data_IF_335785613342
#
_entry.id   IF_335785613342
#
_cell.length_a   1.000
_cell.length_b   1.000
_cell.length_c   1.000
_cell.angle_alpha   90.00
_cell.angle_beta   90.00
_cell.angle_gamma   90.00
#
_symmetry.space_group_name_H-M   'P 1'
#
loop_
_entity.id
_entity.type
_entity.pdbx_description
1 polymer ?
#
# COMPACT_ATOMS: atom_id res chain seq x y z
N UNK A 1 -7.99 -10.51 -8.52
CA UNK A 1 -6.44 -10.48 -9.46
C UNK A 1 -5.81 -9.36 -8.23
N UNK A 2 -6.16 -7.80 -8.29
CA UNK A 2 -5.04 -7.00 -7.69
C UNK A 2 -5.22 -7.11 -6.25
N UNK A 3 -6.35 -7.45 -5.48
CA UNK A 3 -5.70 -7.89 -4.01
C UNK A 3 -4.71 -9.18 -3.90
N UNK A 4 -5.18 -9.93 -4.49
CA UNK A 4 -3.84 -10.96 -3.93
C UNK A 4 -2.56 -10.98 -4.91
N UNK A 5 -3.05 -10.34 -6.05
CA UNK A 5 -1.36 -9.96 -6.68
C UNK A 5 -0.51 -8.92 -5.63
N UNK A 6 -1.21 -7.98 -4.96
CA UNK A 6 -0.48 -7.44 -3.94
C UNK A 6 0.27 -8.42 -3.10
N UNK A 7 -1.17 -9.42 -2.11
CA UNK A 7 -0.67 -10.12 -0.92
C UNK A 7 0.12 -11.26 -1.78
N UNK A 8 0.37 -11.67 -2.58
CA UNK A 8 1.11 -12.58 -2.71
C UNK A 8 3.17 -11.79 -2.97
N UNK A 9 2.74 -10.49 -3.79
CA UNK A 9 4.18 -9.84 -3.84
C UNK A 9 4.48 -9.12 -2.41
N UNK A 10 4.06 -9.32 -1.51
CA UNK A 10 3.75 -8.36 -0.01
C UNK A 10 4.36 -9.57 0.56
N UNK A 11 4.01 -10.83 0.78
CA UNK A 11 4.03 -12.31 1.64
C UNK A 11 5.23 -12.45 1.40
N UNK A 12 5.97 -12.88 -0.07
CA UNK A 12 7.45 -13.03 -0.87
C UNK A 12 8.32 -12.18 -0.24
N UNK A 13 7.75 -10.68 0.07
CA UNK A 13 9.14 -9.40 0.18
C UNK A 13 8.90 -9.85 1.89
N UNK A 14 8.24 -9.57 2.45
CA UNK A 14 7.90 -9.96 4.01
C UNK A 14 8.93 -10.99 4.36
N UNK A 15 8.69 -12.56 4.06
CA UNK A 15 9.37 -13.47 4.61
C UNK A 15 11.07 -13.60 3.65
N UNK A 16 11.27 -12.71 3.08
CA UNK A 16 12.32 -12.76 2.17
C UNK A 16 13.37 -11.60 3.20
N UNK A 17 12.45 -10.54 3.76
CA UNK A 17 13.21 -10.07 4.87
C UNK A 17 13.22 -10.19 6.49
N UNK A 18 12.12 -11.25 6.59
CA UNK A 18 11.78 -11.88 7.95
C UNK A 18 13.20 -12.91 7.96
N UNK A 19 13.13 -13.27 7.24
CA UNK A 19 14.45 -14.56 6.79
C UNK A 19 16.21 -13.96 6.90
N UNK A 20 16.11 -12.78 6.42
CA UNK A 20 17.29 -12.04 6.52
C UNK A 20 18.37 -11.85 5.56
N UNK A 21 17.20 -12.60 3.85
CA UNK A 21 17.77 -12.72 2.66
C UNK A 21 17.69 -11.48 1.88
N UNK A 22 16.92 -10.67 2.35
CA UNK A 22 17.08 -9.46 1.30
C UNK A 22 16.66 -8.44 2.08
N UNK A 23 17.02 -7.15 2.59
CA UNK A 23 16.89 -6.31 3.35
C UNK A 23 17.43 -4.61 2.50
N UNK A 24 16.41 -4.14 1.99
CA UNK A 24 16.58 -2.72 1.35
C UNK A 24 16.62 -2.23 2.28
N UNK A 25 17.53 -0.56 2.18
CA UNK A 25 17.46 0.09 3.36
C UNK A 25 15.68 1.05 3.08
N UNK A 26 15.57 1.80 4.53
CA UNK A 26 14.16 1.93 4.25
C UNK A 26 14.26 3.57 3.73
N UNK A 27 15.72 4.32 3.65
CA UNK A 27 16.05 5.40 2.96
C UNK A 27 15.70 5.16 1.56
N UNK A 28 15.41 4.21 0.74
CA UNK A 28 14.69 3.91 -0.65
C UNK A 28 13.91 3.76 -0.32
N UNK A 29 12.98 2.30 0.39
CA UNK A 29 11.79 1.67 0.49
C UNK A 29 10.59 2.59 0.84
N UNK A 30 10.96 3.80 1.75
CA UNK A 30 9.96 4.40 2.25
C UNK A 30 9.66 5.62 1.73
N UNK A 31 10.53 6.28 0.68
CA UNK A 31 10.31 6.91 -0.75
C UNK A 31 9.30 6.37 -1.78
N UNK A 32 9.71 5.45 -1.78
CA UNK A 32 9.01 4.33 -3.01
C UNK A 32 7.72 4.00 -2.62
N UNK A 33 7.09 3.78 -1.32
CA UNK A 33 6.01 3.50 -0.36
C UNK A 33 5.06 4.89 -0.81
N UNK A 34 5.96 5.89 -0.29
CA UNK A 34 5.29 7.38 -0.49
C UNK A 34 4.72 7.72 -2.16
N UNK A 35 6.35 7.56 -3.01
CA UNK A 35 5.61 7.68 -4.56
C UNK A 35 4.29 6.71 -5.19
N UNK A 36 4.64 5.56 -4.56
CA UNK A 36 3.33 4.93 -5.00
C UNK A 36 2.36 5.28 -4.37
N UNK A 37 1.84 5.94 -3.45
CA UNK A 37 0.80 6.65 -3.02
C UNK A 37 0.04 7.75 -3.84
N UNK A 38 0.96 8.55 -4.09
CA UNK A 38 1.08 9.72 -5.38
C UNK A 38 0.50 9.19 -6.29
N UNK A 39 1.06 7.99 -7.10
CA UNK A 39 0.83 7.53 -8.25
C UNK A 39 -0.58 6.30 -8.40
N UNK A 40 -1.06 5.93 -7.10
CA UNK A 40 -2.67 5.38 -7.25
C UNK A 40 -3.47 6.67 -7.39
N UNK A 41 -3.31 7.71 -6.46
CA UNK A 41 -4.19 8.65 -6.63
C UNK A 41 -3.77 9.66 -7.68
N UNK A 42 -2.71 9.83 -8.41
CA UNK A 42 -2.94 10.24 -9.91
C UNK A 42 -3.76 9.36 -11.22
N UNK A 43 -2.86 8.05 -11.10
CA UNK A 43 -3.82 6.96 -11.71
C UNK A 43 -5.58 6.75 -11.50
N UNK A 44 -5.91 7.12 -10.27
CA UNK A 44 -7.20 7.60 -10.01
C UNK A 44 -8.00 8.87 -10.86
N UNK A 45 -7.23 9.80 -11.18
CA UNK A 45 -7.56 11.25 -11.46
C UNK A 45 -7.71 10.66 -13.27
N UNK A 46 -6.81 10.22 -13.33
CA UNK A 46 -6.29 9.79 -14.89
C UNK A 46 -7.75 8.69 -15.85
N UNK A 47 -7.73 7.43 -14.71
CA UNK A 47 -8.78 6.47 -15.11
C UNK A 47 -8.26 5.84 -16.30
N UNK A 48 -7.01 5.77 -16.45
CA UNK A 48 -6.28 5.07 -17.32
C UNK A 48 -6.00 3.40 -16.93
N UNK A 49 -5.89 2.39 -17.86
CA UNK A 49 -5.56 1.35 -17.71
C UNK A 49 -6.41 -0.13 -17.56
N UNK A 50 -6.28 -0.73 -18.46
CA UNK A 50 -7.29 -2.35 -18.28
C UNK A 50 -6.72 -3.36 -16.64
N UNK A 51 -7.41 -4.54 -17.05
CA UNK A 51 -7.61 -4.87 -15.58
C UNK A 51 -6.16 -5.86 -15.21
N UNK A 52 -5.98 -5.96 -16.68
CA UNK A 52 -3.74 -6.80 -16.78
C UNK A 52 -2.90 -5.34 -15.92
N UNK A 53 -2.81 -4.74 -16.44
CA UNK A 53 -1.81 -3.63 -16.43
C UNK A 53 -2.17 -3.40 -15.02
N UNK A 54 -3.39 -3.07 -13.85
CA UNK A 54 -3.68 -2.97 -12.76
C UNK A 54 -3.10 -3.95 -11.41
N UNK A 55 -3.11 -5.33 -12.02
CA UNK A 55 -2.55 -6.43 -11.37
C UNK A 55 -1.11 -6.80 -11.27
N UNK A 56 -0.24 -5.97 -12.39
CA UNK A 56 0.86 -5.57 -12.10
C UNK A 56 1.84 -5.06 -11.73
N UNK A 57 0.59 -3.61 -11.22
CA UNK A 57 0.81 -2.84 -10.36
C UNK A 57 0.82 -2.69 -9.22
N UNK A 58 -0.30 -3.60 -8.82
CA UNK A 58 -0.95 -4.10 -7.11
C UNK A 58 0.31 -4.83 -7.08
N UNK A 59 1.16 -5.88 -7.68
CA UNK A 59 1.89 -7.08 -7.24
C UNK A 59 3.84 -6.06 -7.31
N UNK A 60 3.56 -4.79 -8.12
CA UNK A 60 5.30 -3.99 -7.49
C UNK A 60 4.94 -3.61 -6.41
N UNK A 61 3.84 -2.50 -6.51
CA UNK A 61 3.55 -2.36 -5.17
C UNK A 61 3.41 -3.00 -3.85
N UNK A 62 2.82 -4.36 -3.74
CA UNK A 62 3.06 -5.57 -2.44
C UNK A 62 4.48 -5.66 -2.71
N UNK A 63 5.06 -5.92 -3.07
CA UNK A 63 6.45 -5.89 -3.27
C UNK A 63 7.12 -4.85 -2.07
N UNK A 64 7.08 -3.62 -3.01
CA UNK A 64 8.05 -2.15 -2.16
C UNK A 64 7.27 -2.48 -0.78
N UNK A 65 5.97 -2.34 -0.47
CA UNK A 65 5.12 -2.55 1.24
C UNK A 65 6.25 -3.40 1.68
N UNK A 66 5.74 -4.71 1.20
CA UNK A 66 6.53 -5.63 2.50
C UNK A 66 8.17 -5.52 2.71
N UNK A 67 8.70 -5.04 2.17
CA UNK A 67 9.75 -4.94 2.99
C UNK A 67 10.14 -2.97 3.82
N UNK A 68 8.87 -2.58 3.42
CA UNK A 68 8.77 -1.49 4.46
C UNK A 68 8.14 -1.99 5.70
N UNK A 69 7.39 -3.19 5.93
CA UNK A 69 6.70 -3.66 6.85
C UNK A 69 7.62 -4.35 8.07
N UNK A 70 8.31 -4.93 7.19
CA UNK A 70 9.61 -5.92 7.02
C UNK A 70 10.73 -5.06 7.88
N UNK A 71 11.38 -4.34 7.63
CA UNK A 71 11.87 -3.03 8.74
C UNK A 71 11.50 -2.94 10.08
N UNK A 72 10.21 -3.06 10.32
CA UNK A 72 9.72 -2.39 11.16
C UNK A 72 9.35 -3.88 12.67
N UNK A 73 9.25 -5.18 11.24
CA UNK A 73 9.18 -6.42 12.38
C UNK A 73 10.26 -6.63 12.85
N UNK A 74 11.75 -6.27 11.95
CA UNK A 74 12.94 -6.32 12.49
C UNK A 74 13.42 -5.50 13.83
N UNK A 75 13.24 -5.22 13.94
CA UNK A 75 12.92 -3.54 15.08
C UNK A 75 12.40 -4.47 16.66
N UNK A 76 11.18 -5.28 16.31
CA UNK A 76 10.78 -5.75 17.39
C UNK A 76 11.73 -6.94 17.81
N UNK A 77 12.49 -7.24 16.89
CA UNK A 77 13.63 -8.54 17.55
C UNK A 77 12.78 -10.05 18.07
N UNK A 78 11.52 -10.80 16.80
CA UNK A 78 10.92 -11.19 17.33
C UNK A 78 11.69 -12.69 17.37
N UNK A 79 11.41 -13.78 18.33
CA UNK A 79 11.72 -14.96 18.60
C UNK A 79 11.71 -15.88 16.76
N UNK A 80 12.53 -16.73 16.71
CA UNK A 80 12.40 -17.12 15.03
C UNK A 80 11.71 -18.29 15.29
N UNK A 81 11.14 -18.52 16.59
CA UNK A 81 10.26 -19.77 16.51
C UNK A 81 8.53 -19.40 16.48
N UNK A 82 8.20 -18.13 16.89
CA UNK A 82 7.17 -17.26 16.77
C UNK A 82 7.01 -16.41 15.40
N UNK A 83 8.42 -16.42 14.14
CA UNK A 83 8.32 -15.71 13.01
C UNK A 83 7.46 -16.10 12.25
N UNK A 84 7.23 -17.86 11.67
CA UNK A 84 6.24 -18.08 10.74
C UNK A 84 4.49 -17.98 11.06
N UNK A 85 4.46 -18.44 12.48
CA UNK A 85 3.62 -17.91 13.45
C UNK A 85 2.57 -16.23 13.20
N UNK A 86 3.50 -14.92 13.29
CA UNK A 86 3.62 -14.04 13.11
C UNK A 86 3.40 -13.39 11.77
N UNK A 87 4.05 -13.93 10.64
CA UNK A 87 4.01 -13.64 9.28
C UNK A 87 2.73 -13.73 8.65
N UNK A 88 2.08 -15.39 9.27
CA UNK A 88 1.21 -16.40 8.55
C UNK A 88 -0.14 -15.00 9.43
N UNK A 89 -0.37 -14.64 10.28
CA UNK A 89 -1.13 -14.14 11.13
C UNK A 89 -1.37 -12.59 10.39
N UNK A 90 -0.09 -12.23 10.11
CA UNK A 90 -0.08 -10.53 9.66
C UNK A 90 -0.23 -10.85 7.99
N UNK A 91 -0.14 -11.78 7.06
CA UNK A 91 -0.66 -12.08 6.06
C UNK A 91 -2.37 -12.14 5.79
N UNK A 92 -2.95 -13.03 6.73
CA UNK A 92 -4.57 -13.25 6.66
C UNK A 92 -5.12 -11.53 7.51
N UNK A 93 -4.26 -11.20 8.24
CA UNK A 93 -4.91 -10.03 8.91
C UNK A 93 -4.95 -8.36 7.45
N UNK A 94 -3.94 -8.46 6.90
CA UNK A 94 -3.96 -7.86 5.72
C UNK A 94 -4.71 -7.88 4.41
N UNK A 95 -5.34 -9.52 4.32
CA UNK A 95 -5.86 -9.80 3.33
C UNK A 95 -7.60 -9.55 3.79
N UNK A 96 -7.88 -9.66 5.06
CA UNK A 96 -8.99 -9.83 5.92
C UNK A 96 -9.17 -8.26 5.45
N UNK A 97 -8.18 -7.48 6.13
CA UNK A 97 -8.08 -6.17 6.41
C UNK A 97 -8.42 -5.31 5.17
N UNK A 98 -7.97 -5.50 3.84
CA UNK A 98 -7.95 -4.98 2.61
C UNK A 98 -9.78 -5.52 1.64
N UNK A 99 -9.72 -6.68 2.21
CA UNK A 99 -11.47 -7.58 2.13
C UNK A 99 -12.38 -6.30 2.78
N UNK A 100 -12.20 -6.49 3.74
CA UNK A 100 -13.20 -5.33 4.43
C UNK A 100 -13.15 -3.68 3.97
N UNK A 101 -11.88 -3.15 3.19
CA UNK A 101 -12.31 -1.91 2.97
C UNK A 101 -12.46 -1.95 1.42
N UNK A 102 -12.21 -2.56 0.81
CA UNK A 102 -12.96 -3.00 -0.59
C UNK A 102 -14.24 -3.18 -0.36
N UNK A 103 -15.04 -4.06 0.38
CA UNK A 103 -16.21 -3.75 0.64
C UNK A 103 -17.61 -2.59 0.92
N UNK A 104 -16.26 -1.95 1.78
CA UNK A 104 -17.33 -0.70 2.50
C UNK A 104 -16.94 0.38 1.33
N UNK A 105 -16.12 0.48 0.89
CA UNK A 105 -15.87 1.43 0.06
C UNK A 105 -16.42 1.55 -1.49
N UNK A 106 -17.06 0.26 -2.14
CA UNK A 106 -17.41 -0.28 -2.78
C UNK A 106 -19.24 -0.24 -2.60
N UNK A 107 -19.69 -0.48 -1.28
CA UNK A 107 -21.17 -0.72 -0.90
C UNK A 107 -21.05 1.10 -1.23
N UNK A 108 -20.19 2.20 -0.23
CA UNK A 108 -20.52 3.25 -0.11
C UNK A 108 -20.20 3.79 -1.79
N UNK A 109 -19.80 3.49 -2.85
CA UNK A 109 -19.51 3.80 -3.87
C UNK A 109 -21.10 3.81 -5.26
N UNK A 110 -21.68 2.18 -4.70
CA UNK A 110 -22.99 1.83 -5.02
C UNK A 110 -24.15 3.33 -4.81
N UNK A 111 -24.18 2.89 -3.15
CA UNK A 111 -25.10 4.00 -2.75
C UNK A 111 -24.94 5.59 -3.27
N UNK A 112 -23.94 5.80 -3.39
CA UNK A 112 -23.88 7.43 -3.78
C UNK A 112 -23.66 7.73 -5.38
N UNK A 113 -23.89 6.55 -6.01
CA UNK A 113 -24.17 6.58 -7.42
C UNK A 113 -25.38 6.54 -7.96
N UNK A 114 -26.15 5.74 -7.36
CA UNK A 114 -27.85 5.77 -7.13
C UNK A 114 -27.95 7.22 -6.50
N UNK A 115 -27.52 8.16 -6.05
CA UNK A 115 -28.12 9.65 -5.47
C UNK A 115 -27.35 10.31 -6.60
N UNK A 116 -26.38 10.48 -7.05
CA UNK A 116 -25.75 11.47 -7.72
C UNK A 116 -24.34 11.36 -8.28
N UNK A 117 -24.39 11.04 -9.97
CA UNK A 117 -23.43 10.86 -10.77
C UNK A 117 -22.17 12.32 -10.17
N UNK A 118 -22.72 13.59 -10.23
CA UNK A 118 -21.68 14.94 -9.46
C UNK A 118 -21.26 14.67 -8.25
N UNK A 119 -21.68 14.31 -7.11
CA UNK A 119 -21.11 14.13 -5.92
C UNK A 119 -20.09 13.05 -5.61
N UNK A 120 -20.33 11.74 -6.74
CA UNK A 120 -19.16 10.70 -7.08
C UNK A 120 -18.25 11.29 -7.61
N UNK A 121 -18.09 12.18 -8.37
CA UNK A 121 -17.15 12.51 -9.43
C UNK A 121 -16.38 13.69 -8.39
N UNK A 122 -17.04 14.29 -7.56
CA UNK A 122 -15.94 15.38 -6.59
C UNK A 122 -15.57 14.67 -5.52
N UNK A 123 -16.05 13.53 -5.00
CA UNK A 123 -15.75 12.85 -4.32
C UNK A 123 -14.38 12.05 -4.85
N UNK A 124 -14.13 11.45 -5.48
CA UNK A 124 -13.14 11.05 -6.10
C UNK A 124 -12.03 11.97 -6.37
N UNK A 125 -12.44 13.05 -7.27
CA UNK A 125 -11.58 14.29 -7.38
C UNK A 125 -10.82 14.41 -5.93
N UNK A 126 -11.38 15.15 -4.97
CA UNK A 126 -11.07 15.00 -4.03
C UNK A 126 -10.41 14.55 -2.93
N UNK A 127 -10.52 12.99 -3.12
CA UNK A 127 -10.12 11.92 -2.58
C UNK A 127 -8.52 11.59 -2.82
N UNK A 128 -8.27 11.23 -4.21
CA UNK A 128 -6.86 11.68 -5.28
C UNK A 128 -6.35 12.74 -4.91
N UNK A 129 -6.91 14.05 -4.87
CA UNK A 129 -6.20 15.34 -4.16
C UNK A 129 -5.54 15.25 -3.06
N UNK A 130 -6.11 14.52 -2.44
CA UNK A 130 -6.04 14.29 -0.86
C UNK A 130 -4.62 13.40 -0.74
N UNK A 131 -4.62 12.43 -1.43
CA UNK A 131 -3.86 11.36 -0.99
C UNK A 131 -2.22 11.55 -1.80
N UNK A 132 -2.74 12.18 -3.05
CA UNK A 132 -1.30 13.16 -3.78
C UNK A 132 -0.71 14.08 -2.83
N UNK A 133 -1.57 14.91 -2.11
CA UNK A 133 -1.06 15.50 -1.25
C UNK A 133 0.03 15.27 0.06
N UNK A 134 -1.03 14.45 0.66
CA UNK A 134 -0.13 13.34 1.64
C UNK A 134 1.05 12.66 1.26
N UNK A 135 0.95 12.15 -0.12
CA UNK A 135 2.27 11.36 -0.52
C UNK A 135 3.07 11.84 -0.81
N UNK A 136 2.99 13.46 -1.44
CA UNK A 136 4.10 14.15 -2.17
C UNK A 136 4.89 14.32 -0.49
N UNK A 137 3.97 14.97 0.25
CA UNK A 137 4.31 15.40 1.48
C UNK A 137 5.37 14.54 2.43
N UNK A 138 4.50 13.23 2.19
CA UNK A 138 5.75 12.05 3.18
C UNK A 138 6.75 11.74 2.02
N UNK A 139 6.95 11.79 0.81
CA UNK A 139 7.80 11.52 0.07
C UNK A 139 9.07 13.00 0.36
N UNK A 140 8.49 14.03 0.00
CA UNK A 140 9.36 15.10 0.58
C UNK A 140 10.15 14.71 1.88
N UNK A 141 9.26 14.23 2.50
CA UNK A 141 9.31 14.24 4.47
C UNK A 141 11.00 13.54 4.10
N UNK A 142 11.12 12.25 3.37
CA UNK A 142 11.31 11.12 3.83
C UNK A 142 12.92 11.05 2.52
N UNK A 143 13.09 11.94 2.50
CA UNK A 143 13.84 12.18 1.27
C UNK A 143 14.69 13.37 1.22
N UNK A 144 14.34 14.28 1.94
CA UNK A 144 14.66 15.59 2.57
C UNK A 144 14.84 15.85 3.73
N UNK A 145 14.07 15.30 4.63
CA UNK A 145 14.18 15.59 6.13
C UNK A 145 13.88 13.79 6.81
N UNK A 146 15.30 12.81 6.87
CA UNK A 146 14.95 11.63 7.43
C UNK A 146 15.02 11.46 8.59
N UNK A 147 15.45 12.42 9.57
CA UNK A 147 15.65 12.59 11.07
C UNK A 147 14.46 13.55 11.30
N UNK A 148 13.59 14.33 10.04
CA UNK A 148 11.55 14.71 10.54
C UNK A 148 12.40 15.91 10.51
N UNK A 149 11.10 16.98 10.35
CA UNK A 149 11.00 18.73 10.19
C UNK A 149 10.88 18.93 11.74
N UNK A 150 12.45 19.13 12.34
CA UNK A 150 12.41 19.92 13.76
C UNK A 150 12.40 21.31 13.43
#
# INVERSE_FOLDING_TARGET
MVVTSFTIAHSVTLSLAALNILTPPARIIEPAIALSIVYVGADNLLAQGGRDVRAWIAFAFGFIHGFGFANVLREMDLPRRALGWSLFSFNVGVEIGQLLVVVAVASAFVVLRSRSEWARRRLVLAGSVVVIVAGTFWFVQRVFFPGGIS
#
